data_IF_966478101678
#
_entry.id   IF_966478101678
#
_cell.length_a   1.000
_cell.length_b   1.000
_cell.length_c   1.000
_cell.angle_alpha   90.00
_cell.angle_beta   90.00
_cell.angle_gamma   90.00
#
_symmetry.space_group_name_H-M   'P 1'
#
loop_
_entity.id
_entity.type
_entity.pdbx_description
1 polymer ?
#
# COMPACT_ATOMS: atom_id res chain seq x y z
N UNK A 1 22.34 -23.86 7.94
CA UNK A 1 20.83 -23.72 7.31
C UNK A 1 20.80 -25.01 6.33
N UNK A 2 20.48 -25.65 6.21
CA UNK A 2 20.83 -26.77 5.39
C UNK A 2 19.85 -26.79 3.96
N UNK A 3 18.50 -26.22 4.30
CA UNK A 3 17.45 -26.54 3.10
C UNK A 3 16.08 -25.65 3.79
N UNK A 4 15.61 -24.81 3.54
CA UNK A 4 13.92 -24.18 3.63
C UNK A 4 13.54 -24.37 2.18
N UNK A 5 12.15 -24.87 2.73
CA UNK A 5 11.01 -25.28 1.27
C UNK A 5 9.93 -24.71 2.34
N UNK A 6 9.16 -23.94 1.81
CA UNK A 6 7.67 -23.00 2.30
C UNK A 6 6.60 -23.54 1.07
N UNK A 7 5.17 -23.40 1.08
CA UNK A 7 4.27 -23.92 0.34
C UNK A 7 3.20 -22.81 0.67
N UNK A 8 2.85 -21.85 -0.62
CA UNK A 8 1.48 -21.04 0.22
C UNK A 8 0.82 -20.87 -0.97
N UNK A 9 -0.61 -20.55 -0.42
CA UNK A 9 -1.90 -20.43 -1.30
C UNK A 9 -2.33 -19.52 -1.07
N UNK A 10 -3.28 -18.79 -2.37
CA UNK A 10 -3.98 -17.81 -1.79
C UNK A 10 -5.19 -17.58 -3.28
N UNK A 11 -6.46 -16.99 -3.26
CA UNK A 11 -7.36 -16.80 -3.99
C UNK A 11 -6.89 -15.32 -4.85
N UNK A 12 -7.09 -15.26 -6.42
CA UNK A 12 -6.95 -14.49 -6.82
C UNK A 12 -8.11 -13.10 -7.67
N UNK A 13 -7.77 -12.26 -7.67
CA UNK A 13 -9.21 -11.71 -7.73
C UNK A 13 -10.55 -12.04 -8.66
N UNK A 14 -10.19 -13.42 -8.82
CA UNK A 14 -11.08 -13.63 -9.94
C UNK A 14 -11.97 -15.02 -9.57
N UNK A 15 -11.37 -15.10 -8.24
CA UNK A 15 -11.69 -16.35 -7.38
C UNK A 15 -10.84 -17.72 -7.88
N UNK A 16 -9.69 -17.53 -8.05
CA UNK A 16 -8.62 -18.82 -8.69
C UNK A 16 -7.99 -19.01 -7.72
N UNK A 17 -7.36 -20.09 -7.07
CA UNK A 17 -6.35 -20.80 -6.36
C UNK A 17 -5.45 -20.23 -7.15
N UNK A 18 -3.98 -19.64 -6.54
CA UNK A 18 -2.81 -19.30 -6.80
C UNK A 18 -1.82 -19.93 -5.52
N UNK A 19 -0.96 -20.70 -6.60
CA UNK A 19 0.31 -21.53 -5.47
C UNK A 19 1.72 -20.64 -5.73
N UNK A 20 2.64 -20.86 -4.71
CA UNK A 20 3.74 -20.14 -5.00
C UNK A 20 4.21 -21.14 -4.12
N UNK A 21 5.40 -22.05 -4.27
CA UNK A 21 6.66 -22.38 -3.49
C UNK A 21 8.08 -21.88 -3.36
N UNK A 22 8.40 -21.46 -2.15
CA UNK A 22 9.18 -20.54 -1.77
C UNK A 22 10.45 -21.75 -1.29
N UNK A 23 12.09 -22.32 -1.89
CA UNK A 23 12.96 -22.44 -1.79
C UNK A 23 14.36 -21.63 -1.41
N UNK A 24 14.90 -21.94 -0.04
CA UNK A 24 16.44 -21.57 -0.30
C UNK A 24 17.73 -22.97 -0.31
N UNK A 25 18.18 -22.90 -0.19
CA UNK A 25 19.51 -23.92 -0.54
C UNK A 25 20.53 -23.81 -0.99
N UNK A 26 21.85 -24.28 -0.12
CA UNK A 26 22.93 -24.41 -0.96
C UNK A 26 23.44 -24.43 -2.05
N UNK A 27 24.28 -23.68 -3.11
CA UNK A 27 24.61 -24.22 -4.05
C UNK A 27 26.29 -24.13 -3.68
N UNK A 28 26.85 -25.10 -4.40
CA UNK A 28 28.36 -25.39 -3.94
C UNK A 28 29.21 -24.90 -5.33
N UNK A 29 28.61 -25.16 -6.16
CA UNK A 29 29.51 -24.08 -7.46
C UNK A 29 29.37 -22.00 -7.73
N UNK A 30 28.08 -22.05 -7.40
CA UNK A 30 28.23 -20.12 -6.75
C UNK A 30 28.43 -20.21 -5.36
N UNK A 31 28.95 -21.08 -4.71
CA UNK A 31 29.68 -20.59 -3.06
C UNK A 31 28.39 -19.88 -2.45
N UNK A 32 26.87 -19.93 -2.38
CA UNK A 32 26.23 -19.08 -2.02
C UNK A 32 24.91 -20.03 -2.00
N UNK A 33 23.97 -19.70 -1.02
CA UNK A 33 22.47 -19.73 -0.79
C UNK A 33 21.57 -19.51 -2.34
N UNK A 34 21.25 -20.44 -2.90
CA UNK A 34 20.11 -19.91 -3.83
C UNK A 34 18.54 -19.59 -3.66
N UNK A 35 17.88 -18.46 -3.62
CA UNK A 35 16.40 -18.75 -3.31
C UNK A 35 15.76 -18.28 -4.62
N UNK A 36 14.99 -19.76 -4.82
CA UNK A 36 14.06 -20.06 -5.67
C UNK A 36 12.60 -19.80 -5.00
N UNK A 37 11.75 -19.61 -6.50
CA UNK A 37 10.16 -18.90 -6.46
C UNK A 37 9.91 -19.43 -7.80
N UNK A 38 8.65 -20.64 -7.34
CA UNK A 38 7.71 -21.05 -8.35
C UNK A 38 6.19 -20.62 -8.05
N UNK A 39 6.06 -20.10 -8.97
CA UNK A 39 4.73 -19.59 -8.74
C UNK A 39 3.11 -19.66 -10.05
N UNK A 40 2.10 -20.08 -9.96
CA UNK A 40 1.62 -20.11 -11.32
C UNK A 40 -0.21 -20.41 -10.21
N UNK A 41 -1.13 -20.77 -11.16
CA UNK A 41 -2.49 -21.36 -10.84
C UNK A 41 -2.58 -23.00 -10.23
N UNK A 42 -2.91 -22.78 -9.09
CA UNK A 42 -3.11 -24.19 -9.00
C UNK A 42 -3.81 -25.16 -9.90
N UNK A 43 -2.80 -26.23 -10.08
CA UNK A 43 -3.69 -27.25 -11.45
C UNK A 43 -3.47 -26.66 -12.49
N UNK A 44 -2.35 -25.27 -12.11
CA UNK A 44 -2.16 -24.72 -13.91
C UNK A 44 -0.85 -24.93 -14.23
N UNK A 45 -0.10 -23.82 -15.13
CA UNK A 45 1.04 -23.68 -15.57
C UNK A 45 2.05 -23.19 -14.18
N UNK A 46 3.34 -23.59 -13.60
CA UNK A 46 3.61 -23.22 -13.18
C UNK A 46 4.93 -21.90 -13.75
N UNK A 47 5.65 -21.38 -13.23
CA UNK A 47 6.77 -20.28 -13.57
C UNK A 47 7.46 -20.38 -12.54
N UNK A 48 8.34 -20.35 -13.20
CA UNK A 48 9.39 -20.07 -12.14
C UNK A 48 10.10 -18.76 -12.14
N UNK A 49 10.42 -18.43 -11.14
CA UNK A 49 11.00 -16.50 -10.99
C UNK A 49 12.22 -16.46 -11.20
N UNK A 50 12.95 -15.58 -11.32
CA UNK A 50 14.87 -15.85 -11.10
C UNK A 50 15.17 -15.68 -10.35
N UNK A 51 16.05 -16.50 -9.42
CA UNK A 51 16.70 -16.77 -8.10
C UNK A 51 17.23 -15.73 -7.63
N UNK A 52 17.57 -16.03 -6.28
CA UNK A 52 18.28 -14.52 -5.95
C UNK A 52 19.39 -15.46 -5.19
N UNK A 53 20.65 -15.00 -5.40
CA UNK A 53 21.76 -15.44 -5.27
C UNK A 53 22.51 -15.03 -4.10
N UNK A 54 22.55 -15.40 -2.81
CA UNK A 54 22.99 -14.98 -1.79
C UNK A 54 24.41 -15.73 -1.52
N UNK A 55 25.42 -14.81 -1.99
CA UNK A 55 26.88 -15.14 -2.02
C UNK A 55 27.93 -14.49 -1.03
N UNK A 56 27.22 -13.32 0.19
CA UNK A 56 27.92 -12.54 1.07
C UNK A 56 27.04 -11.94 1.71
N UNK A 57 27.18 -12.35 2.99
CA UNK A 57 26.64 -11.75 4.67
C UNK A 57 26.91 -9.81 4.10
N UNK A 58 25.43 -9.08 4.80
CA UNK A 58 25.74 -7.89 5.26
C UNK A 58 25.56 -7.71 6.56
N UNK A 59 26.08 -6.17 7.17
CA UNK A 59 26.03 -6.11 8.66
C UNK A 59 25.86 -7.00 9.78
N UNK A 60 27.62 -7.51 9.15
CA UNK A 60 28.28 -8.44 10.41
C UNK A 60 27.38 -9.83 10.55
N UNK A 61 26.23 -10.27 9.43
CA UNK A 61 25.94 -11.88 8.80
C UNK A 61 26.63 -12.40 8.37
N UNK A 62 26.74 -13.80 8.68
CA UNK A 62 27.13 -14.51 7.99
C UNK A 62 26.22 -14.73 6.42
N UNK A 63 26.46 -15.50 5.85
CA UNK A 63 26.16 -15.80 4.28
C UNK A 63 24.65 -16.51 4.81
N UNK A 64 24.49 -17.49 5.59
CA UNK A 64 23.39 -18.47 5.84
C UNK A 64 22.48 -17.46 6.70
N UNK A 65 23.01 -16.67 7.42
CA UNK A 65 22.12 -15.50 8.16
C UNK A 65 21.53 -14.44 7.52
N UNK A 66 22.04 -14.15 6.36
CA UNK A 66 21.76 -13.30 5.13
C UNK A 66 20.67 -13.68 4.49
N UNK A 67 20.96 -14.97 3.65
CA UNK A 67 19.59 -15.77 3.91
C UNK A 67 18.61 -16.32 3.66
N UNK A 68 18.77 -16.71 5.05
CA UNK A 68 17.80 -16.57 5.93
C UNK A 68 16.63 -15.88 5.79
N UNK A 69 17.02 -14.25 6.42
CA UNK A 69 16.86 -12.86 6.10
C UNK A 69 16.12 -12.79 4.88
N UNK A 70 16.65 -12.83 3.57
CA UNK A 70 16.19 -12.78 2.87
C UNK A 70 14.94 -13.77 2.00
N UNK A 71 15.06 -15.16 2.76
CA UNK A 71 13.77 -15.75 2.54
C UNK A 71 12.61 -15.69 3.20
N UNK A 72 12.45 -15.18 4.44
CA UNK A 72 11.89 -14.72 5.54
C UNK A 72 11.60 -13.40 5.03
N UNK A 73 11.85 -12.33 4.67
CA UNK A 73 11.36 -10.75 3.76
C UNK A 73 10.92 -11.79 2.58
N UNK A 74 10.82 -12.37 1.79
CA UNK A 74 10.16 -13.32 0.85
C UNK A 74 9.06 -13.94 1.06
N UNK A 75 8.89 -14.73 2.27
CA UNK A 75 7.97 -15.24 2.44
C UNK A 75 6.44 -14.20 3.49
N UNK A 76 7.57 -13.14 3.94
CA UNK A 76 6.32 -12.27 4.53
C UNK A 76 5.51 -11.21 3.05
N UNK A 77 6.49 -11.36 2.26
CA UNK A 77 6.49 -10.16 0.90
C UNK A 77 5.04 -11.24 0.39
N UNK A 78 4.72 -12.25 0.50
CA UNK A 78 3.33 -13.19 -0.03
C UNK A 78 2.55 -13.21 1.27
N UNK A 79 2.97 -13.46 2.39
CA UNK A 79 1.73 -13.35 3.46
C UNK A 79 1.08 -12.12 3.39
N UNK A 80 1.99 -10.54 3.20
CA UNK A 80 1.18 -9.78 2.89
C UNK A 80 0.49 -9.69 1.61
N UNK A 81 0.32 -10.26 0.80
CA UNK A 81 -0.15 -10.33 -0.50
C UNK A 81 -1.38 -11.10 -0.24
N UNK A 82 -1.71 -11.97 1.09
CA UNK A 82 -2.73 -12.59 0.84
C UNK A 82 -2.50 -13.82 0.86
N UNK A 83 -1.19 -14.85 0.65
CA UNK A 83 -0.96 -16.15 0.84
C UNK A 83 -0.95 -17.08 2.17
N UNK A 84 -1.58 -18.05 2.26
CA UNK A 84 -1.11 -18.70 3.22
C UNK A 84 -0.52 -19.70 3.43
N UNK A 85 0.05 -20.09 4.00
CA UNK A 85 1.54 -21.15 4.59
C UNK A 85 0.67 -21.91 4.68
N UNK A 86 1.15 -23.54 3.88
CA UNK A 86 0.44 -24.55 3.86
C UNK A 86 1.71 -25.26 4.19
N UNK A 87 1.82 -26.62 5.24
CA UNK A 87 2.53 -27.20 5.70
C UNK A 87 3.41 -28.80 4.61
N UNK A 88 2.39 -28.59 3.53
CA UNK A 88 2.28 -29.65 2.32
C UNK A 88 2.63 -29.05 1.34
N UNK A 89 3.14 -29.98 -0.32
CA UNK A 89 2.88 -29.29 -1.17
C UNK A 89 1.79 -29.26 -1.88
N UNK A 90 1.11 -28.25 -2.24
CA UNK A 90 -0.31 -27.72 -3.02
C UNK A 90 -1.56 -29.36 -3.39
N UNK A 91 -0.39 -29.48 -4.11
CA UNK A 91 -1.04 -30.73 -5.30
C UNK A 91 -1.31 -31.79 -4.39
N UNK A 92 -0.82 -32.15 -3.24
CA UNK A 92 -1.32 -32.98 -1.93
C UNK A 92 -2.93 -32.77 -1.39
N UNK A 93 -3.21 -31.67 -2.14
CA UNK A 93 -4.50 -31.01 -1.35
C UNK A 93 -5.46 -31.34 -2.65
N UNK A 94 -6.89 -31.08 -2.25
CA UNK A 94 -7.94 -31.64 -2.99
C UNK A 94 -8.13 -29.59 -3.69
N UNK A 95 -8.74 -29.42 -4.31
CA UNK A 95 -9.54 -28.04 -4.74
C UNK A 95 -10.18 -27.29 -3.32
N UNK A 96 -10.69 -28.27 -3.07
CA UNK A 96 -12.12 -28.04 -1.92
C UNK A 96 -11.10 -27.72 -0.89
N UNK A 97 -10.25 -28.20 0.00
CA UNK A 97 -9.35 -28.41 1.15
C UNK A 97 -8.60 -27.30 0.60
N UNK A 98 -8.04 -26.68 0.06
CA UNK A 98 -7.39 -25.50 -0.19
C UNK A 98 -8.26 -24.39 -0.52
N UNK A 99 -9.22 -24.17 -0.64
CA UNK A 99 -10.35 -22.93 -0.70
C UNK A 99 -11.07 -23.41 0.76
N UNK A 100 -10.81 -24.31 1.72
CA UNK A 100 -11.26 -24.15 3.00
C UNK A 100 -9.96 -23.07 4.10
N UNK A 101 -8.61 -23.97 3.48
CA UNK A 101 -7.53 -23.25 4.20
C UNK A 101 -7.50 -22.10 3.87
N UNK A 102 -7.60 -21.44 1.94
CA UNK A 102 -7.53 -19.71 2.39
C UNK A 102 -8.47 -19.34 2.97
N UNK A 103 -9.03 -19.99 2.93
CA UNK A 103 -10.81 -19.36 3.91
C UNK A 103 -11.15 -18.27 3.39
N UNK A 104 -12.52 -17.76 3.79
CA UNK A 104 -12.77 -16.39 3.46
C UNK A 104 -11.81 -15.01 3.27
N UNK A 105 -12.22 -14.33 2.67
CA UNK A 105 -11.54 -12.98 2.01
C UNK A 105 -10.41 -12.76 2.76
N UNK A 106 -9.23 -12.38 1.90
CA UNK A 106 -8.34 -11.60 2.19
C UNK A 106 -8.14 -10.55 3.73
N UNK A 107 -7.60 -11.16 4.81
CA UNK A 107 -7.72 -10.79 6.24
C UNK A 107 -6.26 -10.60 6.05
N UNK A 108 -5.82 -9.58 7.31
CA UNK A 108 -4.30 -9.17 7.50
C UNK A 108 -3.69 -10.21 8.44
N UNK A 109 -2.52 -10.05 9.04
CA UNK A 109 -1.99 -10.83 10.11
C UNK A 109 -2.67 -10.56 11.59
N UNK A 110 -3.55 -9.29 11.96
CA UNK A 110 -4.70 -9.11 12.85
C UNK A 110 -5.56 -10.12 12.63
N UNK A 111 -6.00 -10.91 11.54
CA UNK A 111 -7.22 -11.91 11.24
C UNK A 111 -8.41 -11.05 11.11
N UNK A 112 -7.92 -9.38 10.69
CA UNK A 112 -8.91 -8.27 9.98
C UNK A 112 -9.10 -8.33 8.89
N UNK A 113 -10.24 -7.92 7.92
CA UNK A 113 -10.74 -8.23 6.54
C UNK A 113 -9.34 -6.78 5.98
N UNK A 114 -9.09 -7.27 4.79
CA UNK A 114 -8.09 -6.07 4.27
C UNK A 114 -8.90 -5.26 3.57
N UNK A 115 -8.58 -3.83 3.71
CA UNK A 115 -9.00 -2.64 3.01
C UNK A 115 -8.87 -2.76 1.66
N UNK A 116 -9.90 -2.51 1.24
CA UNK A 116 -10.17 -1.85 -0.44
C UNK A 116 -9.45 -1.30 -1.41
N UNK A 117 -8.79 -1.51 -2.15
CA UNK A 117 -7.27 -0.43 -2.88
C UNK A 117 -8.22 0.58 -4.00
N UNK A 118 -7.95 1.17 -4.00
CA UNK A 118 -7.93 2.24 -5.65
C UNK A 118 -7.33 1.94 -6.71
N UNK A 119 -8.01 1.85 -7.39
CA UNK A 119 -7.49 1.85 -8.86
C UNK A 119 -6.68 3.46 -9.08
N UNK A 120 -6.02 3.58 -9.63
CA UNK A 120 -5.42 4.59 -10.46
C UNK A 120 -6.07 5.13 -11.81
N UNK A 121 -6.29 6.32 -12.18
CA UNK A 121 -7.45 6.78 -12.95
C UNK A 121 -6.50 6.79 -14.50
N UNK A 122 -5.44 6.84 -14.50
CA UNK A 122 -4.62 6.61 -15.60
C UNK A 122 -4.54 4.74 -16.30
N UNK A 123 -4.85 4.08 -15.75
CA UNK A 123 -5.23 2.63 -15.40
C UNK A 123 -6.55 2.34 -16.11
N UNK A 124 -7.23 3.61 -16.14
CA UNK A 124 -8.80 2.93 -16.32
C UNK A 124 -8.70 3.53 -17.74
N UNK A 125 -9.23 2.37 -18.98
CA UNK A 125 -9.10 2.52 -20.12
C UNK A 125 -10.42 2.66 -20.73
N UNK A 126 -12.13 2.33 -20.08
CA UNK A 126 -13.18 2.86 -20.24
C UNK A 126 -13.34 4.24 -19.58
N UNK A 127 -13.17 5.57 -20.28
CA UNK A 127 -13.68 6.94 -19.85
C UNK A 127 -15.14 6.84 -19.40
N UNK A 128 -15.64 6.08 -20.48
CA UNK A 128 -17.47 6.23 -19.96
C UNK A 128 -17.98 6.40 -18.71
N UNK A 129 -17.38 5.10 -18.03
CA UNK A 129 -16.83 4.86 -16.21
C UNK A 129 -17.67 6.20 -15.86
N UNK A 130 -16.70 7.64 -15.91
CA UNK A 130 -16.92 8.96 -15.54
C UNK A 130 -18.09 9.50 -16.20
N UNK A 131 -19.23 9.12 -16.57
CA UNK A 131 -20.49 9.98 -16.87
C UNK A 131 -21.69 9.63 -15.87
N UNK A 132 -21.45 8.26 -15.19
CA UNK A 132 -22.48 8.27 -14.10
C UNK A 132 -21.84 9.00 -12.93
N UNK A 133 -22.86 9.04 -11.99
CA UNK A 133 -22.81 9.57 -10.61
C UNK A 133 -21.46 8.73 -9.16
N UNK A 134 -20.95 9.65 -9.20
CA UNK A 134 -19.65 9.02 -8.44
C UNK A 134 -19.81 10.04 -6.86
N UNK A 135 -19.14 9.27 -5.49
CA UNK A 135 -18.81 10.38 -4.67
C UNK A 135 -17.45 10.61 -4.69
N UNK A 136 -17.21 11.52 -4.45
CA UNK A 136 -15.92 12.24 -4.93
C UNK A 136 -15.24 12.62 -2.75
N UNK A 137 -14.03 12.54 -2.46
CA UNK A 137 -13.21 12.38 -1.30
C UNK A 137 -11.98 12.90 -1.54
N UNK A 138 -11.61 13.76 -0.77
CA UNK A 138 -10.37 14.32 -0.12
C UNK A 138 -9.23 13.10 -0.09
N UNK A 139 -8.27 13.21 -0.79
CA UNK A 139 -7.05 11.85 -0.97
C UNK A 139 -6.49 11.96 0.00
N UNK A 140 -6.14 11.59 1.10
CA UNK A 140 -5.60 11.59 2.73
C UNK A 140 -3.89 11.84 2.15
N UNK A 141 -3.23 12.01 2.61
CA UNK A 141 -1.50 11.42 2.32
C UNK A 141 -1.19 11.23 3.91
N UNK A 142 -1.68 10.16 4.13
CA UNK A 142 -1.59 9.49 5.45
C UNK A 142 -1.21 7.93 5.62
N UNK A 143 -1.16 7.37 6.53
CA UNK A 143 -0.67 5.87 7.24
C UNK A 143 -2.53 5.12 6.95
N UNK A 144 -2.89 4.45 6.24
CA UNK A 144 -4.22 3.70 6.36
C UNK A 144 -3.86 2.78 7.55
N UNK A 145 -5.27 3.31 8.40
CA UNK A 145 -5.84 2.78 8.96
C UNK A 145 -7.16 2.05 9.50
N UNK A 146 -7.03 0.60 9.93
CA UNK A 146 -8.59 0.19 10.17
C UNK A 146 -8.46 0.12 11.69
N UNK A 147 -9.69 0.68 12.43
CA UNK A 147 -9.77 0.61 13.22
C UNK A 147 -11.32 -0.59 13.80
N UNK A 148 -10.94 -1.04 14.84
CA UNK A 148 -11.68 -2.52 15.24
C UNK A 148 -12.38 -3.18 16.46
N UNK A 149 -12.93 -3.96 17.06
CA UNK A 149 -13.08 -4.51 18.19
C UNK A 149 -12.13 -5.68 18.38
N UNK A 150 -11.79 -6.18 18.73
CA UNK A 150 -11.36 -7.44 19.73
C UNK A 150 -10.98 -7.63 20.87
N UNK A 151 -11.15 -8.62 21.25
CA UNK A 151 -11.18 -9.35 23.18
C UNK A 151 -11.03 -8.31 23.71
N UNK A 152 -12.51 -7.79 23.85
CA UNK A 152 -13.37 -6.49 24.52
C UNK A 152 -12.10 -5.18 24.38
N UNK A 153 -11.31 -4.84 23.22
CA UNK A 153 -10.72 -3.61 23.30
C UNK A 153 -11.28 -3.35 21.94
N UNK A 154 -10.29 -1.91 21.98
CA UNK A 154 -10.40 -1.48 20.39
C UNK A 154 -9.09 -1.18 19.80
N UNK A 155 -8.99 -1.89 18.56
CA UNK A 155 -7.55 -2.36 18.01
C UNK A 155 -7.25 -1.12 16.63
N UNK A 156 -6.09 -0.87 17.09
CA UNK A 156 -5.76 -0.38 15.04
C UNK A 156 -4.90 -0.73 14.35
N UNK A 157 -4.38 -1.07 13.25
CA UNK A 157 -3.99 -1.69 12.24
C UNK A 157 -3.42 -1.03 10.92
N UNK A 158 -2.49 -1.35 10.45
CA UNK A 158 -2.44 -0.76 9.21
C UNK A 158 -3.02 -2.05 8.22
N UNK A 159 -2.50 -1.82 7.23
CA UNK A 159 -3.18 -2.81 5.86
C UNK A 159 -2.95 -4.37 6.34
N UNK A 160 -1.51 -4.56 6.34
CA UNK A 160 -0.73 -5.68 6.55
C UNK A 160 -0.77 -6.21 7.65
N UNK A 161 -1.84 -5.96 8.83
CA UNK A 161 -1.84 -5.96 10.06
C UNK A 161 -0.94 -5.48 11.30
N UNK A 162 0.04 -4.54 10.91
CA UNK A 162 0.96 -4.21 11.97
C UNK A 162 -0.08 -3.30 12.65
N UNK A 163 -0.15 -3.51 14.33
CA UNK A 163 -0.60 -2.83 15.10
C UNK A 163 -0.53 -1.46 15.70
N UNK A 164 -0.97 -0.56 15.56
CA UNK A 164 -0.83 0.96 16.20
C UNK A 164 -1.53 1.36 17.03
N UNK A 165 -1.44 0.45 18.13
CA UNK A 165 -2.81 0.75 18.93
C UNK A 165 -1.87 1.80 19.85
N UNK A 166 -0.84 1.82 20.39
CA UNK A 166 0.47 2.32 21.66
C UNK A 166 0.40 3.81 20.94
N UNK A 167 0.52 4.03 19.49
CA UNK A 167 0.40 5.13 19.09
C UNK A 167 -1.09 5.99 18.85
N UNK A 168 -2.05 5.38 18.99
CA UNK A 168 -3.34 6.23 18.51
C UNK A 168 -4.34 5.52 20.46
N UNK A 169 -3.88 5.26 21.28
CA UNK A 169 -4.42 5.04 22.50
C UNK A 169 -5.27 6.04 22.84
N UNK A 170 -4.68 7.21 22.77
CA UNK A 170 -5.79 8.33 22.86
C UNK A 170 -6.96 8.37 21.85
N UNK A 171 -6.97 8.05 21.01
CA UNK A 171 -8.04 7.58 20.46
C UNK A 171 -9.19 6.68 20.51
N UNK A 172 -8.56 5.38 21.07
CA UNK A 172 -8.85 4.09 20.94
C UNK A 172 -9.54 3.74 22.25
N UNK A 173 -9.01 4.11 23.63
CA UNK A 173 -9.22 3.96 24.59
C UNK A 173 -10.34 5.39 25.07
N UNK A 174 -10.59 6.29 24.00
CA UNK A 174 -11.30 7.42 24.83
C UNK A 174 -13.09 6.74 24.74
N UNK A 175 -13.98 6.97 25.64
CA UNK A 175 -14.73 6.59 26.37
C UNK A 175 -15.62 6.83 24.86
N UNK A 176 -15.90 7.64 24.27
CA UNK A 176 -16.63 7.42 23.20
C UNK A 176 -16.65 6.48 21.88
N UNK A 177 -15.36 6.54 21.64
CA UNK A 177 -14.96 5.22 20.75
C UNK A 177 -15.04 3.68 21.45
N UNK A 178 -14.93 3.75 22.52
CA UNK A 178 -15.39 1.96 23.62
C UNK A 178 -16.61 1.66 23.20
N UNK A 179 -17.40 2.96 23.81
CA UNK A 179 -18.94 2.74 23.90
C UNK A 179 -19.77 2.61 22.27
N UNK A 180 -18.86 3.29 21.34
CA UNK A 180 -19.06 3.32 19.77
C UNK A 180 -19.03 1.62 19.41
N UNK A 181 -18.20 0.78 19.54
CA UNK A 181 -18.06 -0.48 19.55
C UNK A 181 -18.29 -1.77 20.19
N UNK A 182 -18.27 -1.11 21.78
CA UNK A 182 -19.14 -2.04 22.38
C UNK A 182 -20.62 -2.27 22.11
N UNK A 183 -20.86 -0.70 21.22
CA UNK A 183 -22.55 -1.18 20.95
C UNK A 183 -22.19 -1.79 19.31
N UNK A 184 -21.45 -1.55 18.48
CA UNK A 184 -20.85 -2.38 17.24
C UNK A 184 -19.56 -3.21 17.41
N UNK A 185 -19.71 -4.43 17.62
CA UNK A 185 -18.82 -4.78 17.80
C UNK A 185 -18.10 -5.53 16.61
N UNK A 186 -18.94 -5.36 15.47
CA UNK A 186 -18.48 -6.09 14.25
C UNK A 186 -18.35 -5.23 13.37
N UNK A 187 -18.12 -3.69 13.87
CA UNK A 187 -17.40 -2.13 12.95
C UNK A 187 -15.84 -2.75 12.91
N UNK A 188 -16.15 -2.59 11.61
CA UNK A 188 -14.38 -2.21 11.00
C UNK A 188 -14.35 -0.67 10.64
N UNK A 189 -14.30 0.12 10.75
CA UNK A 189 -13.59 1.84 10.38
C UNK A 189 -12.63 1.62 9.33
N UNK A 190 -12.66 2.22 8.63
CA UNK A 190 -11.55 2.20 7.38
C UNK A 190 -11.17 3.99 6.74
N UNK A 191 -9.73 3.88 7.32
CA UNK A 191 -9.28 5.14 7.36
C UNK A 191 -8.17 5.71 7.08
N UNK A 192 -7.69 6.79 7.77
CA UNK A 192 -6.37 7.23 7.59
C UNK A 192 -5.43 7.61 9.22
N UNK A 193 -4.71 7.24 9.39
CA UNK A 193 -4.17 7.96 10.53
C UNK A 193 -3.15 9.46 9.83
N UNK A 194 -3.57 11.17 10.55
CA UNK A 194 -3.41 11.85 9.71
C UNK A 194 -3.30 13.16 10.27
N UNK A 195 -2.05 14.34 10.17
CA UNK A 195 -2.52 15.35 11.06
C UNK A 195 -2.55 16.77 9.55
N UNK A 196 -3.25 17.20 9.32
CA UNK A 196 -2.98 18.68 8.17
C UNK A 196 -1.65 18.98 8.49
N UNK A 197 -0.66 19.59 7.40
CA UNK A 197 0.34 20.47 7.76
C UNK A 197 1.78 19.61 8.33
N UNK A 198 1.52 17.86 8.76
CA UNK A 198 2.78 17.43 8.99
C UNK A 198 2.84 16.36 7.64
N UNK A 199 4.50 16.24 7.12
CA UNK A 199 4.60 15.31 6.03
C UNK A 199 4.10 14.00 6.59
N UNK A 200 4.48 12.93 5.50
CA UNK A 200 4.27 11.91 5.49
C UNK A 200 5.03 10.85 6.12
N UNK A 201 6.24 11.24 6.47
CA UNK A 201 7.60 10.91 7.31
C UNK A 201 7.24 11.12 8.15
N UNK A 202 6.56 12.18 9.12
CA UNK A 202 6.53 13.04 10.37
C UNK A 202 5.63 11.95 11.14
N UNK A 203 4.12 11.75 10.02
CA UNK A 203 2.99 10.54 10.32
C UNK A 203 3.29 9.99 10.15
N UNK A 204 3.95 9.01 9.37
CA UNK A 204 4.52 7.40 8.93
C UNK A 204 5.66 7.16 10.42
N UNK A 205 6.23 8.21 11.28
CA UNK A 205 7.25 7.61 12.39
C UNK A 205 6.38 7.75 13.66
N UNK A 206 5.41 8.64 13.58
CA UNK A 206 4.25 8.66 14.73
C UNK A 206 3.78 7.71 14.55
N UNK A 207 2.74 6.86 13.76
CA UNK A 207 1.84 5.89 13.54
C UNK A 207 2.97 4.30 13.78
N UNK A 208 4.11 4.65 13.94
CA UNK A 208 4.78 3.22 13.88
C UNK A 208 5.80 3.78 15.34
N UNK A 209 5.48 4.57 16.44
CA UNK A 209 6.14 4.62 17.42
C UNK A 209 5.50 3.58 18.93
N UNK A 210 6.35 2.70 19.31
CA UNK A 210 6.07 2.08 20.03
C UNK A 210 6.47 2.13 21.84
N UNK A 211 7.23 3.51 21.48
CA UNK A 211 7.02 4.30 22.91
C UNK A 211 7.19 5.85 23.35
N UNK A 212 6.64 6.11 24.24
CA UNK A 212 6.38 7.56 24.63
C UNK A 212 4.98 7.91 23.88
N UNK A 213 4.00 7.35 23.70
CA UNK A 213 2.76 7.34 23.52
C UNK A 213 2.16 8.66 23.91
N UNK A 214 2.56 9.52 24.69
CA UNK A 214 1.85 11.25 24.63
C UNK A 214 2.34 11.78 24.27
N UNK A 215 3.63 11.76 23.41
CA UNK A 215 4.11 12.45 22.09
C UNK A 215 3.27 12.82 21.01
N UNK A 216 2.29 11.49 20.58
CA UNK A 216 1.40 11.41 19.53
C UNK A 216 0.51 11.58 19.50
N UNK A 217 0.02 12.11 20.85
CA UNK A 217 -1.69 12.90 21.22
C UNK A 217 -1.97 13.62 19.74
N UNK A 218 -1.30 13.84 18.81
CA UNK A 218 -1.63 15.10 17.84
C UNK A 218 -2.08 14.52 16.47
N UNK A 219 -1.79 13.09 16.72
CA UNK A 219 -2.10 12.28 15.53
C UNK A 219 -3.79 11.92 15.82
N UNK A 220 -4.29 12.19 14.16
CA UNK A 220 -6.08 12.18 14.26
C UNK A 220 -6.46 10.88 13.49
N UNK A 221 -7.20 10.59 13.61
CA UNK A 221 -8.14 9.57 12.86
C UNK A 221 -9.02 9.93 11.71
N UNK A 222 -8.97 9.74 10.68
CA UNK A 222 -9.60 10.14 9.15
C UNK A 222 -10.97 9.46 8.97
N UNK A 223 -11.94 9.23 9.20
CA UNK A 223 -12.67 8.06 8.19
C UNK A 223 -13.27 8.30 7.38
N UNK A 224 -13.06 7.53 6.24
CA UNK A 224 -13.91 7.63 4.93
C UNK A 224 -14.87 6.63 4.18
N UNK A 225 -14.89 5.42 5.19
CA UNK A 225 -15.27 4.03 4.77
C UNK A 225 -15.48 3.50 5.74
N UNK A 226 -16.40 2.19 5.98
CA UNK A 226 -16.34 0.72 6.86
C UNK A 226 -16.10 -0.24 5.83
N UNK A 227 -15.87 -1.00 6.51
CA UNK A 227 -15.12 -2.62 5.93
C UNK A 227 -16.47 -3.04 6.09
N UNK A 228 -17.72 -3.39 5.09
CA UNK A 228 -18.92 -4.24 5.61
C UNK A 228 -18.45 -4.44 3.69
N UNK A 229 -18.65 -5.96 3.14
CA UNK A 229 -19.07 -6.38 1.90
C UNK A 229 -19.93 -6.77 1.14
N UNK A 230 -20.92 -6.54 2.08
CA UNK A 230 -22.16 -7.12 1.83
C UNK A 230 -23.02 -5.25 1.48
N UNK A 231 -22.06 -4.24 1.96
CA UNK A 231 -23.06 -2.91 1.49
C UNK A 231 -22.41 -2.06 0.05
N UNK A 232 -23.48 -1.74 -0.40
CA UNK A 232 -23.37 -0.58 -1.57
C UNK A 232 -22.25 0.79 -0.69
N UNK A 233 -21.52 1.14 -1.13
CA UNK A 233 -20.73 2.55 -0.83
C UNK A 233 -22.35 3.34 -0.23
N UNK A 234 -23.38 3.90 -1.25
CA UNK A 234 -24.34 4.30 -0.61
C UNK A 234 -24.62 4.46 0.95
N UNK A 235 -25.27 2.91 1.00
CA UNK A 235 -24.92 2.55 2.26
C UNK A 235 -24.41 2.89 3.38
N UNK A 236 -22.96 2.35 2.79
CA UNK A 236 -22.15 2.39 3.98
C UNK A 236 -22.21 3.90 4.27
N UNK A 237 -22.25 4.93 3.67
CA UNK A 237 -22.21 6.87 3.88
C UNK A 237 -22.90 6.94 5.34
N UNK A 238 -24.35 6.24 4.76
CA UNK A 238 -25.63 6.08 5.81
C UNK A 238 -25.04 5.80 7.57
N UNK A 239 -24.43 4.68 7.27
CA UNK A 239 -23.52 4.29 8.71
C UNK A 239 -22.55 5.07 8.53
N UNK A 240 -21.57 5.90 8.14
CA UNK A 240 -21.00 6.86 8.59
C UNK A 240 -21.70 7.96 9.05
N UNK A 241 -22.98 8.73 8.57
CA UNK A 241 -23.50 9.86 9.23
C UNK A 241 -24.04 8.93 10.64
N UNK A 242 -24.49 7.98 10.89
CA UNK A 242 -24.78 7.46 12.18
C UNK A 242 -23.87 7.23 12.88
N UNK A 243 -22.65 6.81 12.71
CA UNK A 243 -21.14 6.78 13.29
C UNK A 243 -21.00 7.99 13.89
N UNK A 244 -20.82 9.37 12.96
CA UNK A 244 -20.60 10.54 13.26
C UNK A 244 -21.55 11.42 14.11
N UNK A 245 -23.02 10.40 14.29
CA UNK A 245 -23.84 10.69 15.33
C UNK A 245 -23.41 10.90 16.34
N UNK A 246 -23.28 9.29 16.77
CA UNK A 246 -22.89 8.47 17.94
C UNK A 246 -21.69 9.10 18.65
N UNK A 247 -21.10 9.44 17.94
CA UNK A 247 -19.41 9.69 18.42
C UNK A 247 -19.37 11.72 18.59
N UNK A 248 -20.40 12.46 18.61
CA UNK A 248 -20.92 13.91 18.03
C UNK A 248 -20.07 14.65 17.61
N UNK A 249 -19.53 14.30 16.61
CA UNK A 249 -18.45 14.97 15.57
C UNK A 249 -18.82 16.25 14.94
N UNK A 250 -18.13 17.30 15.25
CA UNK A 250 -18.67 18.11 13.79
C UNK A 250 -19.01 18.24 12.75
N UNK A 251 -18.56 19.71 12.18
CA UNK A 251 -18.16 19.36 10.55
C UNK A 251 -16.45 19.60 10.44
N UNK A 252 -16.39 18.44 9.21
CA UNK A 252 -15.04 18.43 8.98
C UNK A 252 -14.25 19.39 8.94
N UNK A 253 -12.88 20.03 9.73
CA UNK A 253 -12.16 20.59 9.76
C UNK A 253 -10.88 20.52 10.17
N UNK A 254 -9.86 20.52 8.64
CA UNK A 254 -8.53 19.94 8.67
C UNK A 254 -7.62 20.83 9.50
N UNK A 255 -7.72 22.04 10.07
CA UNK A 255 -7.04 22.72 10.89
C UNK A 255 -7.78 22.28 12.43
N UNK A 256 -8.42 21.75 13.13
CA UNK A 256 -8.94 21.92 14.04
C UNK A 256 -8.37 21.35 15.16
N UNK A 257 -7.88 22.10 16.05
CA UNK A 257 -7.00 21.63 17.54
C UNK A 257 -8.18 21.71 18.23
N UNK A 258 -7.67 20.22 18.81
CA UNK A 258 -8.19 19.41 20.06
C UNK A 258 -8.08 19.52 21.23
N UNK A 259 -8.87 20.14 22.57
CA UNK A 259 -8.75 20.15 23.67
C UNK A 259 -8.46 18.96 23.98
N UNK A 260 -7.97 18.88 25.46
CA UNK A 260 -7.15 17.58 26.02
C UNK A 260 -8.32 17.08 26.68
N UNK A 261 -8.26 15.65 26.08
CA UNK A 261 -9.56 14.28 26.27
C UNK A 261 -9.97 14.73 25.22
N UNK A 262 -10.29 15.70 24.59
CA UNK A 262 -11.41 15.29 23.17
C UNK A 262 -10.40 14.28 21.91
N UNK A 263 -11.89 13.89 21.68
CA UNK A 263 -11.97 12.77 20.32
C UNK A 263 -11.17 13.30 19.06
N UNK A 264 -10.02 12.87 18.96
CA UNK A 264 -9.46 12.87 17.94
C UNK A 264 -9.46 12.49 16.45
N UNK A 265 -11.01 12.64 15.98
CA UNK A 265 -11.78 11.74 14.95
C UNK A 265 -12.15 12.80 14.06
N UNK A 266 -12.29 12.65 12.58
CA UNK A 266 -12.77 13.46 11.88
C UNK A 266 -13.50 12.18 10.67
N UNK A 267 -14.72 12.82 10.18
CA UNK A 267 -15.73 12.00 9.27
C UNK A 267 -14.96 12.77 7.51
N UNK A 268 -14.38 12.17 6.54
CA UNK A 268 -14.29 13.01 5.39
C UNK A 268 -15.19 12.80 4.77
N UNK A 269 -15.58 13.98 4.51
CA UNK A 269 -16.57 14.65 3.28
C UNK A 269 -16.86 13.81 2.13
N UNK A 270 -17.87 13.56 2.17
CA UNK A 270 -17.80 12.33 0.50
C UNK A 270 -19.23 13.38 -0.57
N UNK A 271 -18.99 13.96 -1.28
CA UNK A 271 -19.98 14.80 -1.85
C UNK A 271 -20.17 14.12 -3.48
N UNK A 272 -21.35 14.11 -4.30
CA UNK A 272 -21.71 13.31 -5.80
C UNK A 272 -21.08 14.47 -6.40
N UNK A 273 -20.92 13.84 -7.48
CA UNK A 273 -20.05 14.31 -8.68
C UNK A 273 -19.80 13.80 -9.63
N UNK A 274 -20.07 13.96 -11.30
CA UNK A 274 -20.09 13.63 -12.50
C UNK A 274 -19.54 14.21 -13.42
N UNK A 275 -18.45 13.74 -14.26
CA UNK A 275 -18.11 13.76 -14.98
C UNK A 275 -16.80 14.40 -15.25
N UNK A 276 -16.15 13.34 -15.67
CA UNK A 276 -14.25 13.86 -15.82
C UNK A 276 -13.92 14.86 -15.73
N UNK A 277 -14.22 16.21 -16.29
CA UNK A 277 -13.87 17.40 -15.92
C UNK A 277 -14.48 18.03 -14.68
N UNK A 278 -15.58 17.85 -14.50
CA UNK A 278 -15.65 18.00 -12.82
C UNK A 278 -14.93 17.36 -11.77
N UNK A 279 -14.74 15.79 -12.16
CA UNK A 279 -13.59 15.38 -11.05
C UNK A 279 -12.55 16.17 -11.04
N UNK A 280 -11.91 16.55 -12.42
CA UNK A 280 -10.82 16.96 -12.43
C UNK A 280 -10.26 18.20 -11.86
N UNK A 281 -11.48 19.08 -11.93
CA UNK A 281 -11.57 20.86 -11.69
C UNK A 281 -11.43 20.18 -9.81
N UNK A 282 -12.27 19.28 -9.38
CA UNK A 282 -12.75 18.97 -7.89
C UNK A 282 -10.93 18.41 -7.50
N UNK A 283 -10.56 17.67 -7.70
CA UNK A 283 -8.80 17.34 -7.62
C UNK A 283 -8.06 18.20 -7.38
N UNK A 284 -8.10 19.35 -8.49
CA UNK A 284 -7.35 20.50 -8.67
C UNK A 284 -7.72 21.21 -7.58
N UNK A 285 -8.92 21.83 -6.90
CA UNK A 285 -9.03 22.49 -5.65
C UNK A 285 -8.26 21.65 -4.38
N UNK A 286 -8.28 20.18 -4.34
CA UNK A 286 -7.94 19.55 -3.19
C UNK A 286 -7.00 19.73 -3.38
N UNK A 287 -5.92 19.70 -4.59
CA UNK A 287 -4.64 19.93 -4.70
C UNK A 287 -3.72 21.34 -4.15
N UNK A 288 -4.59 21.75 -4.66
CA UNK A 288 -4.28 23.21 -3.98
C UNK A 288 -5.13 23.80 -2.15
N UNK A 289 -5.87 22.87 -1.52
CA UNK A 289 -6.18 22.59 -0.45
C UNK A 289 -4.87 21.92 0.41
N UNK A 290 -3.60 21.65 0.10
CA UNK A 290 -2.88 20.69 0.12
C UNK A 290 -2.93 19.48 0.35
N UNK A 291 -4.35 18.69 -0.24
CA UNK A 291 -4.15 17.44 0.02
C UNK A 291 -3.71 17.02 -1.27
N UNK A 292 -3.09 15.36 -1.23
CA UNK A 292 -2.65 14.46 -2.33
C UNK A 292 -3.21 14.39 -3.43
N UNK A 293 -4.72 14.81 -3.40
CA UNK A 293 -5.77 14.80 -4.62
C UNK A 293 -7.02 14.14 -4.62
N UNK A 294 -7.96 13.89 -5.01
CA UNK A 294 -8.97 12.98 -4.91
C UNK A 294 -9.47 11.30 -5.18
N UNK A 295 -10.41 10.63 -4.45
CA UNK A 295 -10.62 9.33 -4.35
C UNK A 295 -12.26 9.42 -4.77
N UNK A 296 -12.76 8.53 -5.67
CA UNK A 296 -14.13 8.74 -6.21
C UNK A 296 -14.05 7.45 -6.08
N UNK A 297 -15.57 7.30 -5.40
CA UNK A 297 -16.30 6.09 -5.32
C UNK A 297 -17.59 5.88 -6.17
N UNK A 298 -17.67 4.37 -6.60
CA UNK A 298 -19.45 4.27 -7.27
C UNK A 298 -20.33 3.81 -5.96
N UNK A 299 -21.11 4.89 -5.94
CA UNK A 299 -22.29 4.47 -4.51
C UNK A 299 -22.90 3.09 -5.26
N UNK A 300 -22.75 2.77 -6.12
CA UNK A 300 -23.75 1.12 -6.29
C UNK A 300 -22.62 0.00 -5.97
N UNK A 301 -22.04 -0.46 -5.72
CA UNK A 301 -20.69 -0.86 -5.32
C UNK A 301 -20.48 -1.33 -4.00
N UNK A 302 -20.21 -2.87 -3.68
CA UNK A 302 -19.87 -3.21 -2.48
C UNK A 302 -18.20 -3.37 -2.36
N UNK A 303 -18.17 -3.36 -0.92
CA UNK A 303 -17.08 -3.15 0.01
C UNK A 303 -16.30 -4.50 -0.81
N UNK A 304 -14.95 -4.38 -1.55
CA UNK A 304 -14.36 -6.01 -2.02
C UNK A 304 -13.09 -5.75 -1.88
N UNK A 305 -12.63 -6.28 -0.24
CA UNK A 305 -11.53 -6.41 0.62
C UNK A 305 -10.38 -6.68 -0.39
N UNK A 306 -8.98 -6.56 -0.09
CA UNK A 306 -7.86 -6.61 -0.79
C UNK A 306 -8.59 -6.34 -2.45
N UNK A 307 -9.47 -5.82 -3.05
CA UNK A 307 -9.92 -6.04 -3.99
C UNK A 307 -9.12 -4.45 -4.97
N UNK A 308 -8.80 -4.54 -5.95
CA UNK A 308 -8.58 -3.14 -6.62
C UNK A 308 -9.32 -3.50 -8.08
N UNK A 309 -10.37 -2.82 -8.09
CA UNK A 309 -11.32 -2.66 -9.23
C UNK A 309 -11.52 -1.07 -9.82
N UNK A 310 -12.48 -1.12 -10.67
CA UNK A 310 -13.16 0.80 -11.20
C UNK A 310 -13.68 1.21 -10.17
N UNK A 311 -14.34 -0.04 -9.23
CA UNK A 311 -15.20 0.64 -8.11
C UNK A 311 -14.91 1.92 -7.35
N UNK A 312 -13.64 1.91 -7.08
CA UNK A 312 -12.83 3.23 -6.19
C UNK A 312 -11.95 3.46 -7.03
N UNK A 313 -11.30 4.61 -7.58
CA UNK A 313 -10.33 5.59 -8.22
C UNK A 313 -9.90 6.62 -7.47
N UNK A 314 -8.84 6.17 -7.48
CA UNK A 314 -7.62 7.90 -6.84
C UNK A 314 -6.96 8.37 -8.18
N UNK A 315 -7.43 10.13 -8.19
CA UNK A 315 -6.58 10.87 -8.71
C UNK A 315 -5.69 11.44 -8.08
N UNK A 316 -4.56 11.24 -8.99
CA UNK A 316 -2.95 11.62 -7.96
C UNK A 316 -2.62 13.10 -9.01
N UNK A 317 -2.15 13.82 -8.33
CA UNK A 317 -1.23 14.76 -9.00
C UNK A 317 0.57 14.65 -9.06
N UNK A 318 1.35 14.86 -9.87
CA UNK A 318 2.12 14.38 -10.54
C UNK A 318 2.93 15.18 -11.09
N UNK A 319 4.80 15.54 -10.54
CA UNK A 319 5.23 16.31 -11.04
C UNK A 319 5.82 15.95 -12.37
N UNK A 320 6.90 16.43 -13.29
CA UNK A 320 7.69 15.98 -13.99
C UNK A 320 9.00 16.79 -13.41
N UNK A 321 9.87 16.76 -13.50
CA UNK A 321 11.82 17.59 -13.22
C UNK A 321 12.34 16.48 -14.20
N UNK A 322 13.79 17.10 -14.15
CA UNK A 322 14.74 16.78 -14.78
C UNK A 322 15.88 16.63 -14.02
N UNK A 323 16.45 15.91 -13.94
CA UNK A 323 17.26 14.84 -13.08
C UNK A 323 18.64 14.65 -13.82
N UNK A 324 19.85 14.85 -13.62
CA UNK A 324 21.14 14.29 -14.37
C UNK A 324 21.44 12.88 -13.95
N UNK A 325 21.49 12.19 -14.83
CA UNK A 325 21.82 10.70 -14.65
C UNK A 325 23.36 10.50 -14.09
N UNK A 326 23.43 9.77 -13.09
CA UNK A 326 25.18 9.62 -12.48
C UNK A 326 25.46 7.94 -12.52
N UNK A 327 24.34 7.13 -12.70
CA UNK A 327 25.05 5.91 -12.75
C UNK A 327 23.63 4.75 -13.06
N UNK A 328 24.24 3.92 -12.70
CA UNK A 328 22.34 2.44 -12.58
C UNK A 328 22.94 1.70 -11.59
N UNK A 329 21.90 1.26 -10.66
CA UNK A 329 21.80 0.90 -10.15
C UNK A 329 21.34 -0.78 -10.53
N UNK A 330 21.47 -2.40 -10.19
CA UNK A 330 21.37 -3.15 -10.69
C UNK A 330 20.28 -4.04 -9.51
N UNK A 331 19.29 -4.83 -10.13
CA UNK A 331 18.16 -5.02 -9.56
C UNK A 331 18.32 -6.63 -9.54
N UNK A 332 17.49 -7.00 -9.09
CA UNK A 332 17.72 -8.86 -9.02
C UNK A 332 17.44 -9.71 -10.28
N UNK A 333 16.76 -8.79 -11.11
CA UNK A 333 16.46 -9.17 -12.86
C UNK A 333 17.38 -8.34 -13.31
N UNK A 334 17.48 -8.68 -14.63
CA UNK A 334 18.41 -7.76 -15.63
C UNK A 334 17.18 -6.87 -15.90
N UNK A 335 15.86 -6.41 -15.68
CA UNK A 335 14.68 -5.80 -15.98
C UNK A 335 14.74 -5.05 -14.57
N UNK A 336 14.94 -5.39 -13.68
CA UNK A 336 14.87 -4.64 -12.20
C UNK A 336 15.76 -3.44 -11.99
N UNK A 337 16.54 -2.68 -13.53
CA UNK A 337 17.32 -1.83 -12.97
C UNK A 337 16.52 -0.31 -12.18
N UNK A 338 17.19 0.37 -11.45
CA UNK A 338 17.06 1.69 -11.28
C UNK A 338 18.25 2.70 -12.15
N UNK A 339 17.74 3.72 -12.76
CA UNK A 339 18.69 5.22 -12.88
C UNK A 339 18.99 5.38 -11.43
N UNK A 340 20.06 5.92 -10.90
CA UNK A 340 20.84 6.83 -10.10
C UNK A 340 21.24 8.41 -10.58
N UNK A 341 20.20 8.89 -10.05
CA UNK A 341 20.12 10.44 -10.79
C UNK A 341 20.41 11.34 -9.04
N UNK A 342 20.84 12.77 -9.58
CA UNK A 342 20.81 13.60 -8.54
C UNK A 342 20.06 14.60 -8.91
N UNK A 343 19.54 15.57 -7.99
CA UNK A 343 18.78 17.09 -7.97
C UNK A 343 19.81 18.00 -7.80
N UNK A 344 19.51 18.98 -8.16
CA UNK A 344 20.42 20.47 -8.21
C UNK A 344 21.61 20.35 -7.17
N UNK A 345 20.26 20.11 -5.90
CA UNK A 345 21.66 20.26 -4.78
C UNK A 345 22.30 19.19 -4.00
N UNK A 346 22.57 18.22 -5.11
CA UNK A 346 23.69 17.26 -5.04
C UNK A 346 22.89 15.81 -4.69
N UNK A 347 21.39 15.75 -4.03
CA UNK A 347 21.10 14.48 -3.36
C UNK A 347 20.43 13.44 -4.32
N UNK A 348 21.08 12.58 -4.10
CA UNK A 348 21.12 10.97 -5.09
C UNK A 348 19.97 10.58 -4.41
N UNK A 349 19.18 10.20 -5.84
CA UNK A 349 18.28 8.88 -5.61
C UNK A 349 18.05 8.24 -6.83
N UNK A 350 17.01 6.95 -6.96
CA UNK A 350 16.73 5.94 -7.48
C UNK A 350 15.61 6.01 -7.88
N UNK A 351 15.68 6.27 -9.55
CA UNK A 351 14.34 6.17 -10.35
C UNK A 351 14.07 4.80 -11.05
N UNK A 352 12.96 3.99 -11.15
CA UNK A 352 13.14 3.06 -12.65
C UNK A 352 12.20 3.78 -13.85
N UNK A 353 13.30 3.24 -14.58
CA UNK A 353 12.62 3.40 -15.91
C UNK A 353 11.18 2.73 -16.67
N UNK A 354 10.35 3.76 -17.38
CA UNK A 354 9.55 3.16 -17.74
C UNK A 354 9.90 2.51 -18.93
N UNK A 355 9.26 1.94 -19.87
CA UNK A 355 9.56 0.90 -20.81
C UNK A 355 9.34 -0.50 -21.01
N UNK A 356 9.62 -1.02 -22.38
CA UNK A 356 9.80 -2.60 -22.29
C UNK A 356 10.96 -2.73 -21.77
N UNK A 357 11.46 -4.45 -21.53
CA UNK A 357 12.25 -5.28 -21.19
C UNK A 357 13.74 -4.69 -22.43
N UNK A 358 12.70 -4.21 -23.79
CA UNK A 358 14.25 -4.34 -24.79
C UNK A 358 15.10 -2.89 -24.64
N UNK A 359 13.63 -1.78 -24.00
CA UNK A 359 14.29 -0.31 -23.92
C UNK A 359 15.05 -0.57 -22.50
N UNK A 360 15.70 -1.37 -21.47
CA UNK A 360 15.76 -1.47 -20.37
C UNK A 360 16.88 -2.15 -20.90
N UNK A 361 17.29 -2.81 -21.51
CA UNK A 361 18.39 -3.51 -21.77
C UNK A 361 19.04 -2.96 -22.61
N UNK A 362 18.36 -2.04 -23.83
CA UNK A 362 19.60 -0.60 -24.31
C UNK A 362 19.95 0.30 -23.51
N UNK A 363 18.93 0.73 -22.82
CA UNK A 363 19.78 1.91 -21.48
C UNK A 363 20.82 1.17 -20.90
N UNK A 364 21.25 -0.67 -20.48
CA UNK A 364 22.17 -0.89 -19.55
C UNK A 364 23.40 -0.91 -20.70
N UNK A 365 23.20 -1.24 -22.20
CA UNK A 365 24.21 -1.61 -23.19
C UNK A 365 24.73 0.14 -23.14
N UNK A 366 24.12 0.87 -23.13
CA UNK A 366 24.47 2.41 -23.56
C UNK A 366 24.83 2.96 -22.64
N UNK A 367 24.77 2.28 -21.02
CA UNK A 367 24.91 3.38 -19.77
C UNK A 367 25.76 4.39 -19.80
N UNK A 368 27.45 3.90 -20.07
CA UNK A 368 28.36 5.19 -20.65
C UNK A 368 27.86 6.04 -21.50
N UNK A 369 26.79 6.23 -22.52
CA UNK A 369 26.42 7.24 -23.04
C UNK A 369 25.49 8.15 -22.39
N UNK A 370 24.39 7.24 -21.36
CA UNK A 370 23.72 7.44 -20.75
C UNK A 370 24.27 8.73 -19.30
N UNK A 371 25.17 8.59 -18.83
CA UNK A 371 25.90 9.27 -17.95
C UNK A 371 25.96 10.82 -17.91
N UNK A 372 25.53 11.36 -17.05
CA UNK A 372 25.51 13.01 -17.04
C UNK A 372 24.43 13.81 -17.84
N UNK A 373 23.53 12.88 -18.98
CA UNK A 373 22.12 13.25 -19.32
C UNK A 373 21.62 13.77 -18.77
N UNK A 374 20.16 14.31 -19.06
CA UNK A 374 19.14 14.60 -18.33
C UNK A 374 18.04 13.60 -18.58
N UNK A 375 17.50 13.28 -17.34
CA UNK A 375 16.42 12.67 -17.45
C UNK A 375 14.97 12.93 -17.18
N UNK A 376 14.05 13.15 -17.83
CA UNK A 376 12.21 13.58 -17.14
C UNK A 376 12.06 12.51 -16.19
N UNK A 377 11.89 12.95 -14.91
CA UNK A 377 11.30 11.95 -13.90
C UNK A 377 10.27 12.57 -13.46
N UNK A 378 9.03 11.67 -13.40
CA UNK A 378 7.28 11.53 -12.77
C UNK A 378 7.86 11.31 -11.49
N UNK A 379 7.33 12.21 -10.68
CA UNK A 379 7.46 11.98 -8.99
C UNK A 379 5.93 12.70 -8.27
N UNK A 380 5.60 12.23 -7.27
CA UNK A 380 4.80 13.21 -6.74
C UNK A 380 5.11 14.37 -6.05
N UNK A 381 6.20 14.47 -4.71
CA UNK A 381 6.49 15.57 -4.55
C UNK A 381 7.81 15.43 -3.86
N UNK A 382 8.39 16.21 -3.37
CA UNK A 382 10.06 16.06 -2.84
C UNK A 382 9.81 15.60 -1.06
N UNK A 383 10.54 14.48 -0.63
CA UNK A 383 10.58 14.65 0.64
C UNK A 383 10.94 15.78 1.71
N UNK A 384 10.84 15.57 2.80
CA UNK A 384 11.62 16.42 3.72
C UNK A 384 13.20 16.62 3.15
N UNK A 385 13.69 15.47 2.86
CA UNK A 385 15.15 15.71 2.46
C UNK A 385 15.01 16.06 1.05
N UNK A 386 14.38 16.26 0.50
CA UNK A 386 14.18 16.72 -0.98
C UNK A 386 14.63 15.65 -2.08
N UNK A 387 14.32 14.45 -1.93
CA UNK A 387 13.89 13.48 -2.77
C UNK A 387 12.91 13.09 -2.91
N UNK A 388 12.99 13.01 -4.77
CA UNK A 388 11.48 12.87 -5.23
C UNK A 388 10.83 11.67 -4.32
N UNK A 389 10.06 11.28 -4.32
CA UNK A 389 9.02 10.61 -3.51
C UNK A 389 8.49 9.29 -5.06
N UNK A 390 8.59 8.24 -4.93
CA UNK A 390 7.77 7.32 -6.05
C UNK A 390 8.63 7.60 -7.27
N UNK A 391 9.79 8.17 -7.46
CA UNK A 391 10.07 8.57 -8.48
C UNK A 391 9.88 7.27 -10.05
N UNK A 392 9.57 8.09 -11.11
CA UNK A 392 9.72 7.16 -12.17
C UNK A 392 10.28 7.52 -13.38
N UNK A 393 11.38 6.92 -13.93
CA UNK A 393 11.81 7.60 -14.82
C UNK A 393 11.06 7.67 -15.97
N UNK A 394 10.70 8.71 -17.12
CA UNK A 394 9.48 8.46 -18.39
C UNK A 394 10.67 8.85 -19.19
N UNK A 395 11.73 9.65 -19.60
CA UNK A 395 12.24 9.59 -20.85
C UNK A 395 13.80 9.91 -20.23
N UNK A 396 14.52 9.89 -21.04
CA UNK A 396 16.31 10.19 -21.16
C UNK A 396 15.87 11.53 -22.39
N UNK A 397 16.29 12.44 -22.05
CA UNK A 397 16.74 14.01 -23.06
C UNK A 397 17.87 13.80 -23.47
N UNK A 398 18.49 13.48 -24.83
CA UNK A 398 19.01 14.41 -26.15
C UNK A 398 18.88 15.43 -26.44
N UNK A 399 19.54 16.51 -25.79
CA UNK A 399 19.97 17.69 -26.08
C UNK A 399 21.21 17.51 -26.69
N UNK A 400 21.67 18.29 -27.42
CA UNK A 400 22.25 18.34 -28.05
C UNK A 400 23.34 19.65 -27.35
#
# INVERSE_FOLDING_TARGET
MNQLRKFLVSIDSKGKLRQVELEAHWDDEQKGFIINRITGMFGGKLTEQPAILVDKGKAKRTVSEQAALQFNSKLKEYKDKSYKEIPKDPDTYSESELFEIVGEVATNQSGVLKPMLAKQADKVTNQKIYDKTWYASRKIDGVRCLMYMKDGKVHTASRGGEHYDYSTCHITEHPLMVKLFEKYPQLILDGELYKHGKSLQQISGAARMEKNAYDMDWLQYYVYDIVEPTLEFKDRLKWLEVIQKELNLGEFDPDKEYAEGELQIQMVPQQPIKGWDNIKALHDKFVSEGWEGCVIRDPDKVYRPNGRTNDMIKIKCYQDAEFTITGLSEGLREEDMCFTLVTEDGISFKAKPMGSRDIKRQYRENLDKLIGKKATVKFFYLSDDGTPLQPVLKAIRDYE
#
